data_IF_916138258336
#
_entry.id   IF_916138258336
#
_cell.length_a   1.000
_cell.length_b   1.000
_cell.length_c   1.000
_cell.angle_alpha   90.00
_cell.angle_beta   90.00
_cell.angle_gamma   90.00
#
_symmetry.space_group_name_H-M   'P 1'
#
loop_
_entity.id
_entity.type
_entity.pdbx_description
1 polymer ?
#
# COMPACT_ATOMS: atom_id res chain seq x y z
N UNK A 1 24.32 -8.09 -4.63
CA UNK A 1 23.78 -8.25 -3.45
C UNK A 1 23.50 -7.34 -2.10
N UNK A 2 24.22 -6.40 -3.05
CA UNK A 2 23.53 -5.59 -1.84
C UNK A 2 22.22 -4.76 -1.56
N UNK A 3 21.15 -5.31 -2.89
CA UNK A 3 19.80 -4.96 -2.82
C UNK A 3 18.83 -5.62 -2.24
N UNK A 4 19.84 -6.78 -1.64
CA UNK A 4 18.58 -8.24 -0.86
C UNK A 4 18.62 -7.70 0.30
N UNK A 5 19.26 -6.51 0.92
CA UNK A 5 19.33 -6.31 2.13
C UNK A 5 17.46 -5.33 2.47
N UNK A 6 17.50 -4.45 1.74
CA UNK A 6 16.88 -3.06 1.30
C UNK A 6 15.34 -3.80 1.71
N UNK A 7 14.56 -5.21 1.01
CA UNK A 7 13.11 -5.29 1.65
C UNK A 7 13.38 -5.90 3.22
N UNK A 8 14.55 -5.88 3.35
CA UNK A 8 14.43 -6.54 5.00
C UNK A 8 14.56 -5.38 5.69
N UNK A 9 15.10 -4.81 5.56
CA UNK A 9 15.41 -3.32 6.48
C UNK A 9 14.00 -2.62 6.40
N UNK A 10 13.40 -2.22 5.60
CA UNK A 10 11.74 -1.61 4.94
C UNK A 10 10.45 -2.82 5.92
N UNK A 11 10.66 -4.35 5.84
CA UNK A 11 10.01 -4.88 6.81
C UNK A 11 10.16 -5.01 7.77
N UNK A 12 11.90 -4.50 8.67
CA UNK A 12 11.79 -3.76 10.01
C UNK A 12 10.90 -2.63 10.36
N UNK A 13 11.13 -1.72 9.58
CA UNK A 13 10.61 -0.06 9.71
C UNK A 13 9.28 -0.31 9.84
N UNK A 14 8.45 -1.40 8.68
CA UNK A 14 7.21 -1.48 9.24
C UNK A 14 6.69 -2.33 10.67
N UNK A 15 7.22 -3.26 11.01
CA UNK A 15 6.90 -3.85 12.29
C UNK A 15 7.37 -3.12 13.02
N UNK A 16 8.54 -1.99 13.78
CA UNK A 16 8.73 -1.17 14.35
C UNK A 16 7.68 -0.22 14.48
N UNK A 17 6.88 0.46 13.52
CA UNK A 17 5.99 1.45 13.04
C UNK A 17 4.55 0.50 13.68
N UNK A 18 4.13 -0.79 13.65
CA UNK A 18 2.56 -1.45 14.00
C UNK A 18 3.12 -1.28 15.81
N UNK A 19 4.53 -1.80 16.27
CA UNK A 19 4.57 -1.75 17.75
C UNK A 19 4.77 -0.93 18.10
N UNK A 20 5.40 0.38 17.58
CA UNK A 20 5.36 1.47 17.91
C UNK A 20 4.13 2.28 18.06
N UNK A 21 2.52 1.76 17.38
CA UNK A 21 1.09 2.23 17.76
C UNK A 21 0.55 1.35 18.60
N UNK A 22 0.97 0.40 19.10
CA UNK A 22 0.79 -0.76 20.16
C UNK A 22 0.19 -2.36 20.00
N UNK A 23 0.74 -2.44 18.74
CA UNK A 23 0.15 -3.66 18.16
C UNK A 23 1.41 -4.55 18.51
N UNK A 24 0.76 -5.37 19.16
CA UNK A 24 1.31 -6.99 19.35
C UNK A 24 1.07 -7.96 18.52
N UNK A 25 2.17 -8.22 17.35
CA UNK A 25 2.24 -8.38 16.25
C UNK A 25 2.12 -9.62 16.58
N UNK A 26 2.41 -10.65 17.76
CA UNK A 26 2.63 -12.13 17.90
C UNK A 26 1.22 -12.36 18.06
N UNK A 27 0.27 -11.70 18.93
CA UNK A 27 -1.03 -12.17 19.02
C UNK A 27 -1.99 -11.09 18.42
N UNK A 28 -1.30 -10.40 16.90
CA UNK A 28 -2.38 -9.72 16.59
C UNK A 28 -3.51 -8.44 17.02
N UNK A 29 -3.40 -8.24 18.30
CA UNK A 29 -4.16 -7.33 18.92
C UNK A 29 -2.98 -5.84 19.17
N UNK A 30 -4.21 -4.66 19.15
CA UNK A 30 -3.36 -3.17 19.54
C UNK A 30 -3.51 -2.87 21.37
N UNK A 31 -2.48 -3.65 22.16
CA UNK A 31 -2.94 -3.07 23.52
C UNK A 31 -3.02 -1.59 23.69
N UNK A 32 -3.24 -0.59 22.68
CA UNK A 32 -3.52 0.92 23.33
C UNK A 32 -4.82 1.48 22.88
N UNK A 33 -5.38 0.23 21.84
CA UNK A 33 -6.12 0.53 21.18
C UNK A 33 -8.01 0.81 22.69
N UNK A 34 -8.82 2.06 22.25
CA UNK A 34 -9.86 2.49 23.17
C UNK A 34 -11.02 2.27 22.67
N UNK A 35 -11.40 1.55 21.78
CA UNK A 35 -12.68 1.21 21.10
C UNK A 35 -12.30 1.16 19.62
N UNK A 36 -11.08 2.12 18.91
CA UNK A 36 -10.64 2.01 17.62
C UNK A 36 -9.18 1.25 17.51
N UNK A 37 -8.94 0.64 16.43
CA UNK A 37 -7.55 0.23 16.57
C UNK A 37 -6.92 1.36 15.52
N UNK A 38 -5.52 1.59 16.03
CA UNK A 38 -4.78 2.25 15.39
C UNK A 38 -3.40 2.00 14.96
N UNK A 39 -3.78 2.46 13.63
CA UNK A 39 -2.79 1.65 12.61
C UNK A 39 -1.70 2.75 12.09
N UNK A 40 -0.04 2.30 12.24
CA UNK A 40 1.00 3.64 11.20
C UNK A 40 0.48 4.56 9.79
N UNK A 41 0.86 5.36 10.17
CA UNK A 41 1.11 5.92 9.09
C UNK A 41 1.82 5.87 8.06
N UNK A 42 2.14 6.77 6.74
CA UNK A 42 3.37 6.35 6.35
C UNK A 42 4.29 7.42 6.72
N UNK A 43 3.91 8.51 7.40
CA UNK A 43 4.84 9.37 8.51
C UNK A 43 5.46 8.42 9.52
N UNK A 44 4.66 7.41 10.14
CA UNK A 44 5.18 6.38 11.01
C UNK A 44 6.29 5.55 10.50
N UNK A 45 5.78 5.16 9.37
CA UNK A 45 7.26 4.67 9.11
C UNK A 45 8.28 5.38 8.17
N UNK A 46 7.99 6.17 8.42
CA UNK A 46 9.43 6.93 7.74
C UNK A 46 9.96 7.04 9.01
N UNK A 47 9.82 7.78 9.84
CA UNK A 47 10.58 8.01 11.17
C UNK A 47 10.84 6.46 11.74
N UNK A 48 10.37 5.88 11.38
CA UNK A 48 10.85 4.25 11.77
C UNK A 48 11.90 3.38 10.89
N UNK A 49 11.75 3.88 9.70
CA UNK A 49 12.61 3.59 8.79
C UNK A 49 13.88 4.38 8.94
N UNK A 50 14.25 5.59 9.24
CA UNK A 50 14.89 6.29 9.15
C UNK A 50 15.62 6.04 10.75
N UNK A 51 14.98 5.89 11.97
CA UNK A 51 15.52 5.16 12.95
C UNK A 51 16.70 3.75 12.93
N UNK A 52 16.06 2.68 11.99
CA UNK A 52 16.30 1.48 11.54
C UNK A 52 17.69 1.63 10.85
N UNK A 53 17.70 2.58 9.92
CA UNK A 53 18.85 2.59 8.75
C UNK A 53 20.00 3.95 10.21
N UNK A 54 19.54 4.32 10.68
CA UNK A 54 20.56 5.13 11.85
C UNK A 54 21.47 4.17 12.64
N UNK A 55 20.91 3.42 13.11
CA UNK A 55 20.98 2.58 14.47
C UNK A 55 21.39 1.22 13.63
N UNK A 56 21.58 1.10 12.66
CA UNK A 56 21.88 0.02 11.60
C UNK A 56 23.88 -0.10 12.43
N UNK A 57 24.36 -1.77 11.54
CA UNK A 57 25.26 -1.89 12.11
C UNK A 57 26.29 -1.52 10.28
N UNK A 58 25.67 -0.95 9.67
CA UNK A 58 25.64 -0.91 8.44
C UNK A 58 27.07 0.33 8.17
N UNK A 59 27.86 0.20 7.26
CA UNK A 59 28.68 1.69 6.47
C UNK A 59 27.84 2.74 6.36
N UNK A 60 28.32 3.90 6.77
CA UNK A 60 28.00 4.73 6.37
C UNK A 60 27.63 5.18 4.72
N UNK A 61 28.03 4.42 4.20
CA UNK A 61 27.98 4.34 2.54
C UNK A 61 26.86 3.18 2.24
N UNK A 62 26.64 2.66 2.60
CA UNK A 62 25.19 1.53 3.00
C UNK A 62 24.11 2.40 3.76
N UNK A 63 24.27 3.06 4.60
CA UNK A 63 23.07 4.10 4.75
C UNK A 63 22.84 4.77 4.61
N UNK A 64 24.24 5.97 3.57
CA UNK A 64 23.66 6.69 2.70
C UNK A 64 22.40 6.23 1.21
N UNK A 65 23.06 4.93 0.72
CA UNK A 65 22.33 4.47 -0.22
C UNK A 65 20.90 3.88 0.22
N UNK A 66 20.54 3.56 1.40
CA UNK A 66 19.31 2.88 1.74
C UNK A 66 18.33 3.96 2.28
N UNK A 67 19.09 5.56 2.68
CA UNK A 67 18.23 6.69 3.14
C UNK A 67 17.87 7.43 1.58
N UNK A 68 18.61 7.38 0.52
CA UNK A 68 18.46 8.08 -0.26
C UNK A 68 17.29 7.17 -1.80
N UNK A 69 17.42 5.93 -1.17
CA UNK A 69 16.28 4.81 -1.69
C UNK A 69 15.25 4.66 -1.50
N UNK A 70 15.48 4.24 0.10
CA UNK A 70 13.86 4.23 1.02
C UNK A 70 13.42 5.45 1.12
N UNK A 71 13.97 6.42 2.33
CA UNK A 71 13.35 7.37 2.52
C UNK A 71 13.12 8.70 1.94
N UNK A 72 13.79 8.90 1.07
CA UNK A 72 13.05 9.24 -0.36
C UNK A 72 11.51 9.10 -0.82
N UNK A 73 11.63 8.13 -1.02
CA UNK A 73 10.24 7.37 -1.42
C UNK A 73 9.11 7.30 -0.57
N UNK A 74 9.59 7.09 0.72
CA UNK A 74 8.41 6.97 1.40
C UNK A 74 8.04 8.59 2.10
N UNK A 75 8.69 9.40 2.07
CA UNK A 75 8.77 10.78 2.49
C UNK A 75 8.00 11.42 1.11
N UNK A 76 7.84 11.05 -0.15
CA UNK A 76 7.23 11.51 -1.30
C UNK A 76 6.10 10.84 -0.98
N UNK A 77 5.08 10.09 -0.22
CA UNK A 77 4.30 9.60 -0.13
C UNK A 77 3.55 10.98 1.55
N UNK A 78 3.97 11.16 1.93
CA UNK A 78 3.98 12.18 2.97
C UNK A 78 3.61 13.64 2.70
N UNK A 79 4.43 13.91 1.80
CA UNK A 79 4.72 15.51 1.53
C UNK A 79 3.27 15.46 0.48
N UNK A 80 2.29 17.36 0.53
CA UNK A 80 2.06 17.72 -0.44
C UNK A 80 0.43 16.95 -0.64
N UNK A 81 -0.10 16.92 -1.89
CA UNK A 81 -1.61 16.32 -2.40
C UNK A 81 -1.09 14.51 -1.58
N UNK A 82 0.15 14.03 -2.08
CA UNK A 82 -0.26 12.63 -1.48
C UNK A 82 -0.44 12.61 -0.15
N UNK A 83 0.58 13.29 0.72
CA UNK A 83 0.54 13.06 2.18
C UNK A 83 -1.31 13.72 2.68
N UNK A 84 -1.53 13.96 1.97
CA UNK A 84 -3.46 14.13 2.10
C UNK A 84 -4.02 12.87 1.82
N UNK A 85 -3.67 12.20 0.47
CA UNK A 85 -4.52 11.32 0.50
C UNK A 85 -4.17 9.52 1.17
N UNK A 86 -2.87 9.58 1.51
CA UNK A 86 -2.20 8.74 2.54
C UNK A 86 -2.12 8.96 4.22
N UNK A 87 -3.20 9.90 4.24
CA UNK A 87 -3.43 10.19 5.76
C UNK A 87 -4.21 9.44 7.03
N UNK A 88 -4.30 9.54 8.24
CA UNK A 88 -5.02 8.71 8.85
C UNK A 88 -6.54 8.79 8.83
N UNK A 89 -7.10 9.78 8.03
CA UNK A 89 -8.25 10.10 8.08
C UNK A 89 -9.28 9.25 6.78
N UNK A 90 -9.18 8.08 7.15
CA UNK A 90 -9.41 7.07 5.89
C UNK A 90 -11.16 7.25 5.51
N UNK A 91 -11.50 7.54 3.92
CA UNK A 91 -12.71 7.74 3.80
C UNK A 91 -13.39 5.52 3.95
N UNK A 92 -14.59 5.35 4.85
CA UNK A 92 -14.97 4.40 4.61
C UNK A 92 -15.18 3.73 3.61
N UNK A 93 -15.19 2.03 3.78
CA UNK A 93 -15.74 1.35 2.93
C UNK A 93 -17.24 1.37 2.32
N UNK A 94 -17.94 1.90 3.62
CA UNK A 94 -19.23 2.16 3.37
C UNK A 94 -19.28 3.17 2.04
N UNK A 95 -18.65 4.29 2.38
CA UNK A 95 -18.82 5.24 1.53
C UNK A 95 -18.33 4.97 0.08
N UNK A 96 -17.28 3.69 0.33
CA UNK A 96 -16.59 4.13 -1.52
C UNK A 96 -16.97 2.70 -2.16
N UNK A 97 -17.83 2.03 -1.70
CA UNK A 97 -18.03 0.51 -2.17
C UNK A 97 -19.41 0.15 -1.67
N UNK A 98 -20.34 0.68 -1.30
CA UNK A 98 -21.30 0.82 -1.23
C UNK A 98 -22.77 1.83 -1.47
N UNK A 99 -21.53 2.72 -1.57
CA UNK A 99 -22.23 4.17 -2.33
C UNK A 99 -21.98 4.35 -3.74
N UNK A 100 -22.95 5.39 -5.05
CA UNK A 100 -22.25 5.38 -5.74
C UNK A 100 -21.21 6.59 -5.86
N UNK A 101 -19.89 6.25 -5.63
CA UNK A 101 -18.78 6.89 -5.73
C UNK A 101 -17.55 7.23 -6.82
N UNK A 102 -17.09 8.14 -7.08
CA UNK A 102 -16.47 8.70 -8.09
C UNK A 102 -15.20 9.20 -7.44
N UNK A 103 -14.38 7.99 -8.13
CA UNK A 103 -12.70 8.71 -6.91
C UNK A 103 -11.96 9.44 -8.61
N UNK A 104 -11.55 10.52 -8.71
CA UNK A 104 -11.15 11.24 -9.86
C UNK A 104 -9.40 11.67 -9.39
N UNK A 105 -8.53 10.91 -10.21
CA UNK A 105 -7.38 10.73 -9.62
C UNK A 105 -6.17 11.66 -11.08
N UNK A 106 -7.05 12.79 -11.45
CA UNK A 106 -6.60 13.36 -12.53
C UNK A 106 -5.44 14.45 -12.04
N UNK A 107 -5.29 15.08 -10.41
CA UNK A 107 -4.54 15.85 -9.94
C UNK A 107 -3.19 14.92 -9.42
N UNK A 108 -3.54 13.87 -9.50
CA UNK A 108 -2.38 12.81 -8.90
C UNK A 108 -1.50 13.23 -10.12
N UNK A 109 -0.20 13.72 -9.73
CA UNK A 109 0.76 13.87 -10.56
C UNK A 109 1.81 12.80 -11.19
N UNK A 110 1.62 11.80 -10.71
CA UNK A 110 2.89 10.71 -10.96
C UNK A 110 2.18 9.40 -11.57
N UNK A 111 2.48 8.63 -12.50
CA UNK A 111 1.77 7.33 -13.01
C UNK A 111 2.03 6.53 -11.96
N UNK A 112 2.99 5.93 -11.14
CA UNK A 112 3.68 5.45 -10.13
C UNK A 112 2.16 5.32 -8.80
N UNK A 113 2.03 6.54 -8.43
CA UNK A 113 1.17 6.52 -7.19
C UNK A 113 -0.13 6.35 -8.11
N UNK A 114 -0.71 6.81 -8.97
CA UNK A 114 -2.23 6.96 -8.94
C UNK A 114 -2.05 4.93 -9.10
N UNK A 115 -1.33 4.29 -10.15
CA UNK A 115 -1.20 2.80 -10.01
C UNK A 115 -1.18 2.47 -8.24
N UNK A 116 -0.61 2.96 -7.31
CA UNK A 116 -0.43 2.53 -5.92
C UNK A 116 -2.12 2.92 -5.75
N UNK A 117 -2.80 4.17 -5.97
CA UNK A 117 -3.88 4.33 -4.92
C UNK A 117 -4.92 3.62 -5.64
N UNK A 118 -5.06 2.74 -7.19
CA UNK A 118 -5.54 2.15 -7.78
C UNK A 118 -5.96 0.96 -7.23
N UNK A 119 -4.37 0.28 -7.03
CA UNK A 119 -4.19 -0.79 -6.34
C UNK A 119 -4.40 -1.59 -4.72
N UNK A 120 -4.59 -0.16 -4.31
CA UNK A 120 -5.16 0.03 -2.32
C UNK A 120 -6.59 -0.22 -3.04
N UNK A 121 -7.07 0.52 -3.33
CA UNK A 121 -8.44 0.70 -3.52
C UNK A 121 -9.18 -1.01 -3.91
N UNK A 122 -8.43 -1.32 -4.98
CA UNK A 122 -9.17 -2.63 -5.12
C UNK A 122 -9.15 -3.58 -4.25
N UNK A 123 -7.56 -3.64 -3.51
CA UNK A 123 -7.14 -4.58 -2.34
C UNK A 123 -7.99 -4.27 -1.42
N UNK A 124 -8.68 -3.07 -0.74
CA UNK A 124 -9.62 -2.93 0.28
C UNK A 124 -11.19 -3.30 -0.39
N UNK A 125 -11.42 -2.96 -1.87
CA UNK A 125 -12.68 -3.68 -1.76
C UNK A 125 -12.93 -5.31 -1.91
N UNK A 126 -12.22 -6.08 -2.53
CA UNK A 126 -11.45 -7.49 -2.32
C UNK A 126 -11.70 -7.89 -0.45
N UNK A 127 -11.39 -7.35 0.10
CA UNK A 127 -11.13 -7.67 1.71
C UNK A 127 -12.45 -7.27 1.72
N UNK A 128 -12.97 -6.39 1.81
CA UNK A 128 -13.97 -5.76 2.28
C UNK A 128 -14.91 -6.57 2.16
N UNK A 129 -15.24 -7.40 0.76
CA UNK A 129 -16.88 -8.08 0.11
C UNK A 129 -16.27 -9.55 0.48
N UNK A 130 -14.74 -9.95 0.58
CA UNK A 130 -15.30 -11.10 1.52
C UNK A 130 -14.90 -10.86 3.09
N UNK A 131 -15.21 -10.37 3.83
CA UNK A 131 -15.70 -10.47 5.47
C UNK A 131 -17.27 -10.11 5.18
N UNK A 132 -17.88 -9.70 4.39
CA UNK A 132 -19.21 -10.31 4.08
C UNK A 132 -19.74 -11.81 4.13
N UNK A 133 -20.64 -12.19 4.80
CA UNK A 133 -20.89 -13.69 4.19
C UNK A 133 -21.82 -13.57 2.81
N UNK A 134 -20.64 -14.04 2.02
CA UNK A 134 -21.40 -14.28 0.61
C UNK A 134 -22.34 -15.63 0.63
N UNK A 135 -23.48 -15.30 -0.01
CA UNK A 135 -24.36 -16.36 -0.01
C UNK A 135 -24.32 -16.63 -1.18
N UNK A 136 -24.20 -17.99 -1.91
CA UNK A 136 -23.97 -18.08 -3.31
C UNK A 136 -25.20 -17.51 -4.15
N UNK A 137 -25.10 -17.56 -4.85
CA UNK A 137 -26.17 -16.29 -6.18
C UNK A 137 -27.09 -14.99 -5.24
N UNK A 138 -26.12 -14.39 -4.60
CA UNK A 138 -26.30 -12.83 -3.83
C UNK A 138 -26.55 -12.09 -5.17
N UNK A 139 -27.35 -11.37 -5.25
CA UNK A 139 -27.80 -10.04 -6.37
C UNK A 139 -26.46 -9.73 -6.43
N UNK A 140 -26.08 -8.52 -7.79
CA UNK A 140 -25.13 -7.85 -7.60
C UNK A 140 -24.65 -6.63 -6.70
N UNK A 141 -23.48 -6.41 -6.37
CA UNK A 141 -23.55 -5.59 -4.94
C UNK A 141 -22.27 -4.39 -4.99
N UNK A 142 -21.75 -4.33 -6.44
CA UNK A 142 -20.71 -3.28 -6.59
C UNK A 142 -20.11 -3.64 -8.26
N UNK A 143 -20.11 -2.40 -8.80
CA UNK A 143 -19.49 -2.20 -10.00
C UNK A 143 -18.58 -1.20 -10.16
N UNK A 144 -16.82 -1.92 -10.24
CA UNK A 144 -16.05 -0.74 -10.10
C UNK A 144 -16.13 -0.79 -11.84
N UNK A 145 -15.78 0.73 -12.88
CA UNK A 145 -15.71 0.90 -13.26
C UNK A 145 -14.03 1.63 -13.48
N UNK A 146 -13.29 1.47 -14.33
CA UNK A 146 -12.05 1.59 -14.53
C UNK A 146 -11.50 2.22 -15.57
N UNK A 147 -11.64 3.40 -15.98
CA UNK A 147 -11.20 4.87 -16.92
C UNK A 147 -9.42 4.56 -17.22
N UNK A 148 -9.54 4.60 -18.51
CA UNK A 148 -7.43 4.40 -18.96
C UNK A 148 -7.39 3.61 -18.62
N UNK A 149 -7.47 1.93 -18.11
CA UNK A 149 -7.05 0.84 -17.88
C UNK A 149 -6.02 0.09 -18.04
N UNK A 150 -5.97 0.43 -19.47
CA UNK A 150 -4.58 0.38 -20.46
C UNK A 150 -3.46 0.73 -19.58
N UNK A 151 -3.45 2.04 -19.42
CA UNK A 151 -2.33 2.75 -18.18
C UNK A 151 -1.73 1.86 -17.56
N UNK A 152 -2.62 1.20 -17.32
CA UNK A 152 -2.12 0.06 -15.59
C UNK A 152 -1.57 -1.26 -16.43
N UNK A 153 -2.43 -1.68 -17.34
CA UNK A 153 -2.03 -2.77 -18.12
C UNK A 153 -1.00 -3.08 -18.79
N UNK A 154 -0.61 -1.53 -19.41
CA UNK A 154 0.58 -1.72 -20.86
C UNK A 154 1.90 -1.84 -20.53
N UNK A 155 2.07 -1.73 -18.93
CA UNK A 155 3.46 -2.23 -18.18
C UNK A 155 4.10 -3.79 -18.05
N UNK A 156 3.05 -4.54 -18.30
CA UNK A 156 3.51 -5.40 -17.77
C UNK A 156 3.81 -6.35 -18.82
N UNK A 157 3.52 -6.06 -19.91
CA UNK A 157 4.00 -6.28 -21.85
C UNK A 157 5.12 -6.09 -22.07
N UNK A 158 6.13 -5.31 -21.69
CA UNK A 158 7.28 -4.74 -21.72
C UNK A 158 8.45 -4.68 -21.24
N UNK A 159 8.61 -5.29 -19.91
CA UNK A 159 9.72 -5.10 -19.20
C UNK A 159 9.76 -6.67 -18.93
N UNK A 160 10.37 -7.36 -19.02
CA UNK A 160 11.04 -9.04 -19.02
C UNK A 160 12.58 -8.42 -18.75
N UNK A 161 13.06 -7.33 -18.21
CA UNK A 161 14.51 -7.08 -18.29
C UNK A 161 14.88 -6.17 -17.17
N UNK A 162 15.38 -7.16 -16.15
CA UNK A 162 16.73 -7.16 -15.34
C UNK A 162 16.01 -5.34 -13.78
N UNK A 163 15.78 -6.35 -12.54
CA UNK A 163 16.76 -5.13 -11.69
C UNK A 163 15.65 -4.12 -11.57
N UNK A 164 14.47 -4.20 -11.73
CA UNK A 164 13.33 -3.23 -10.60
C UNK A 164 12.35 -3.16 -10.23
N UNK A 165 11.75 -3.13 -8.80
CA UNK A 165 10.97 -3.63 -8.36
C UNK A 165 9.97 -2.67 -9.01
N UNK A 166 8.60 -3.89 -10.11
CA UNK A 166 7.94 -3.42 -10.76
C UNK A 166 6.50 -2.65 -9.91
N UNK A 167 6.41 -1.85 -9.11
CA UNK A 167 5.55 -1.63 -8.63
C UNK A 167 4.01 -1.56 -9.53
N UNK A 168 3.87 -1.21 -10.67
CA UNK A 168 2.89 -1.68 -11.54
C UNK A 168 2.54 -2.50 -12.18
N UNK A 169 3.72 -3.70 -12.43
CA UNK A 169 3.40 -5.26 -12.43
C UNK A 169 2.71 -5.42 -11.16
N UNK A 170 3.58 -5.44 -10.07
CA UNK A 170 2.80 -5.80 -9.05
C UNK A 170 1.13 -5.49 -8.58
N UNK A 171 1.16 -4.27 -9.13
CA UNK A 171 -0.37 -3.75 -8.98
C UNK A 171 -1.35 -4.29 -9.95
N UNK A 172 -1.19 -4.79 -11.11
CA UNK A 172 -1.65 -5.72 -12.25
C UNK A 172 -1.84 -6.78 -11.72
N UNK A 173 -0.93 -7.68 -11.31
CA UNK A 173 -1.23 -8.89 -10.68
C UNK A 173 -1.82 -9.03 -10.07
N UNK A 174 -1.80 -8.35 -8.67
CA UNK A 174 -3.23 -8.07 -7.59
C UNK A 174 -4.17 -8.01 -8.01
N UNK A 175 -4.69 -7.06 -9.61
CA UNK A 175 -6.16 -6.44 -9.99
C UNK A 175 -6.19 -7.88 -10.62
N UNK A 176 -5.41 -8.97 -11.36
CA UNK A 176 -5.44 -9.89 -12.00
C UNK A 176 -5.86 -10.88 -11.09
N UNK A 177 -4.96 -11.44 -9.81
CA UNK A 177 -5.85 -12.36 -8.60
C UNK A 177 -7.35 -11.82 -8.26
N UNK A 178 -7.39 -10.42 -8.04
CA UNK A 178 -8.41 -10.22 -7.55
C UNK A 178 -9.57 -10.21 -8.22
N UNK A 179 -9.50 -10.62 -9.33
CA UNK A 179 -10.58 -11.02 -10.56
C UNK A 179 -10.87 -12.15 -10.96
N UNK A 180 -9.62 -12.73 -10.42
CA UNK A 180 -9.77 -14.32 -10.22
C UNK A 180 -10.46 -15.31 -8.96
N UNK A 181 -9.96 -14.36 -8.13
CA UNK A 181 -10.66 -14.88 -6.87
C UNK A 181 -12.33 -14.36 -6.64
N UNK A 182 -12.62 -13.61 -6.82
CA UNK A 182 -14.09 -13.45 -7.37
C UNK A 182 -14.91 -13.80 -8.51
N UNK A 183 -14.38 -14.87 -9.04
CA UNK A 183 -15.21 -15.65 -10.01
C UNK A 183 -15.53 -17.16 -9.12
N UNK A 184 -15.20 -17.39 -7.73
CA UNK A 184 -15.52 -18.61 -7.10
C UNK A 184 -16.25 -18.18 -6.29
#
# INVERSE_FOLDING_TARGET
PMYSAMPAVLKKAMLDAYESCGWDLRLSINRLSRGEDVYPSFLDLFLSLEKVITESAYSEEVKSNYSGALLTRVESLTNGLNGEIFSVNELSNMVLFDENCIIDLSRVGSQETKSLIMGILIMRLSEYRMTGANTPNSALKHLTVLEEAHNILKRVSTEQSQEGSNMAGKSVEMITNAIAEMRT
#
